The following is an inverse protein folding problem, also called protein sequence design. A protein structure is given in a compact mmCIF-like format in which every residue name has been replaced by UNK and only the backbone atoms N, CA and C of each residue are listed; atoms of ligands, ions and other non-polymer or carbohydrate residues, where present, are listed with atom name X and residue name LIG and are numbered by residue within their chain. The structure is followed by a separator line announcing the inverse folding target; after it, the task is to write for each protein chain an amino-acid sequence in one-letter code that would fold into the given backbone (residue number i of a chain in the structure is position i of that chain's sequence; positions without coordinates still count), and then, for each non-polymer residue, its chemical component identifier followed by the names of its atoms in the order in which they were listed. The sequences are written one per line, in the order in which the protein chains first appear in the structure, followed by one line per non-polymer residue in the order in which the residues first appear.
data_IF_038629442475
#
_entry.id   IF_038629442475
#
_cell.length_a   1.000
_cell.length_b   1.000
_cell.length_c   1.000
_cell.angle_alpha   90.00
_cell.angle_beta   90.00
_cell.angle_gamma   90.00
#
_symmetry.space_group_name_H-M   'P 1'
#
loop_
_entity.id
_entity.type
_entity.pdbx_description
1 polymer ?
#
# COMPACT_ATOMS: atom_id res chain seq x y z
N UNK A 1 -14.10 -36.99 -27.27
CA UNK A 1 -13.80 -36.15 -26.67
C UNK A 1 -14.07 -35.25 -27.81
N UNK A 2 -15.08 -34.35 -27.06
CA UNK A 2 -15.76 -33.10 -27.43
C UNK A 2 -14.49 -32.54 -27.70
N UNK A 3 -13.66 -31.70 -28.29
CA UNK A 3 -12.68 -30.70 -27.51
C UNK A 3 -13.23 -29.17 -27.68
N UNK A 4 -12.91 -28.62 -26.10
CA UNK A 4 -13.73 -27.48 -25.55
C UNK A 4 -12.74 -26.48 -25.92
N UNK A 5 -13.44 -25.53 -26.85
CA UNK A 5 -12.59 -24.23 -27.27
C UNK A 5 -12.81 -23.24 -25.89
N UNK A 6 -11.93 -22.73 -25.27
CA UNK A 6 -11.84 -21.74 -24.19
C UNK A 6 -10.96 -20.27 -24.98
N UNK A 7 -11.22 -19.33 -24.84
CA UNK A 7 -10.71 -18.11 -25.50
C UNK A 7 -9.92 -17.61 -24.41
N UNK A 8 -8.73 -17.29 -24.83
CA UNK A 8 -7.41 -16.95 -23.16
C UNK A 8 -6.85 -15.47 -24.11
N UNK A 9 -6.68 -14.41 -23.41
CA UNK A 9 -5.53 -13.83 -24.14
C UNK A 9 -4.16 -15.04 -23.99
N UNK A 10 -3.54 -14.99 -25.31
CA UNK A 10 -2.59 -15.59 -25.36
C UNK A 10 -1.09 -15.85 -24.34
N UNK A 11 -1.06 -14.86 -23.62
CA UNK A 11 -0.11 -14.64 -22.58
C UNK A 11 -0.44 -15.27 -21.22
N UNK A 12 -2.07 -15.76 -21.05
CA UNK A 12 -2.37 -15.82 -20.04
C UNK A 12 -2.39 -17.72 -19.72
N UNK A 13 -1.76 -18.35 -21.13
CA UNK A 13 -2.19 -19.72 -21.32
C UNK A 13 -1.27 -20.30 -20.80
N UNK A 14 0.01 -20.05 -20.77
CA UNK A 14 1.26 -20.61 -19.68
C UNK A 14 0.99 -20.82 -18.54
N UNK A 15 0.02 -19.60 -17.98
CA UNK A 15 -0.45 -19.26 -16.41
C UNK A 15 -1.27 -20.79 -16.12
N UNK A 16 -2.04 -21.08 -16.81
CA UNK A 16 -2.73 -22.04 -16.61
C UNK A 16 -2.47 -23.39 -16.87
N UNK A 17 -1.53 -23.94 -17.73
CA UNK A 17 -0.86 -25.07 -18.33
C UNK A 17 0.06 -25.92 -16.85
N UNK A 18 0.41 -26.92 -17.14
CA UNK A 18 0.85 -27.65 -15.90
C UNK A 18 0.70 -27.10 -14.05
N UNK A 19 1.12 -27.96 -13.22
CA UNK A 19 1.12 -27.51 -12.17
C UNK A 19 1.86 -26.80 -11.78
N UNK A 20 1.11 -26.15 -10.55
CA UNK A 20 1.74 -24.79 -9.90
C UNK A 20 0.47 -24.27 -8.61
N UNK A 21 1.14 -24.32 -7.66
CA UNK A 21 0.11 -23.26 -5.99
C UNK A 21 -0.35 -22.05 -6.01
N UNK A 22 0.49 -21.49 -7.30
CA UNK A 22 -0.02 -20.13 -7.27
C UNK A 22 -0.18 -19.91 -8.98
N UNK A 23 -1.23 -19.17 -9.07
CA UNK A 23 -1.54 -18.58 -10.62
C UNK A 23 -1.89 -17.38 -10.34
N UNK A 24 -1.42 -16.51 -11.00
CA UNK A 24 -1.65 -14.94 -11.08
C UNK A 24 -1.38 -14.50 -12.34
N UNK A 25 -2.44 -12.67 -12.05
CA UNK A 25 -1.72 -11.98 -13.24
C UNK A 25 -2.29 -10.73 -12.30
N UNK A 26 -1.25 -9.60 -12.62
CA UNK A 26 -1.02 -8.12 -12.58
C UNK A 26 -1.01 -7.92 -13.67
N UNK A 27 -1.22 -6.21 -13.58
CA UNK A 27 -1.26 -5.13 -14.58
C UNK A 27 -2.18 -4.25 -14.68
N UNK A 28 -2.17 -3.50 -15.71
CA UNK A 28 -3.42 -1.94 -15.95
C UNK A 28 -4.50 -2.76 -16.26
N UNK A 29 -5.48 -1.97 -16.77
CA UNK A 29 -6.92 -1.92 -16.29
C UNK A 29 -7.08 -2.67 -18.34
N UNK A 30 -8.18 -2.79 -18.33
CA UNK A 30 -8.32 -3.70 -19.80
C UNK A 30 -7.65 -4.77 -20.09
N UNK A 31 -7.11 -5.16 -19.43
CA UNK A 31 -6.11 -6.36 -19.62
C UNK A 31 -6.92 -7.98 -19.75
N UNK A 32 -7.98 -7.97 -19.34
CA UNK A 32 -8.90 -9.24 -19.47
C UNK A 32 -8.47 -9.82 -18.39
N UNK A 33 -7.73 -9.53 -17.51
CA UNK A 33 -7.22 -10.55 -16.56
C UNK A 33 -8.46 -11.15 -15.52
N UNK A 34 -9.55 -10.07 -14.56
CA UNK A 34 -10.69 -11.00 -14.02
C UNK A 34 -11.57 -11.87 -14.60
N UNK A 35 -11.95 -11.20 -15.91
CA UNK A 35 -12.45 -12.06 -17.08
C UNK A 35 -11.81 -13.63 -17.19
N UNK A 36 -11.26 -13.83 -17.40
CA UNK A 36 -10.06 -14.86 -17.88
C UNK A 36 -9.71 -16.05 -16.88
N UNK A 37 -9.49 -15.10 -15.66
CA UNK A 37 -9.46 -16.27 -14.10
C UNK A 37 -10.55 -16.45 -13.91
N UNK A 38 -11.91 -15.71 -14.01
CA UNK A 38 -13.30 -16.32 -13.95
C UNK A 38 -13.69 -17.63 -14.71
N UNK A 39 -13.55 -17.20 -15.94
CA UNK A 39 -14.00 -18.24 -16.54
C UNK A 39 -13.04 -19.56 -16.75
N UNK A 40 -11.50 -19.52 -15.75
CA UNK A 40 -10.70 -20.40 -15.31
C UNK A 40 -10.90 -21.47 -14.40
N UNK A 41 -11.66 -20.36 -13.78
CA UNK A 41 -12.03 -20.65 -12.13
C UNK A 41 -13.46 -21.98 -12.53
N UNK A 42 -14.07 -21.61 -13.33
CA UNK A 42 -15.42 -22.48 -14.04
C UNK A 42 -14.68 -23.88 -14.79
N UNK A 43 -14.13 -23.25 -15.19
CA UNK A 43 -13.60 -24.25 -16.53
C UNK A 43 -12.69 -25.32 -15.05
N UNK A 44 -12.21 -24.89 -14.24
CA UNK A 44 -11.34 -25.75 -13.16
C UNK A 44 -12.05 -26.79 -12.18
N UNK A 45 -13.60 -26.16 -12.08
CA UNK A 45 -14.33 -26.83 -11.15
C UNK A 45 -15.35 -27.77 -11.97
N UNK A 46 -15.51 -27.25 -12.84
CA UNK A 46 -15.89 -28.53 -14.06
C UNK A 46 -14.92 -29.76 -14.35
N UNK A 47 -14.12 -29.38 -14.70
CA UNK A 47 -12.73 -30.53 -14.24
C UNK A 47 -12.75 -31.51 -13.12
N UNK A 48 -13.10 -30.59 -11.54
CA UNK A 48 -12.75 -31.59 -10.84
C UNK A 48 -13.78 -32.50 -10.32
N UNK A 49 -15.56 -32.05 -10.70
CA UNK A 49 -16.27 -32.65 -10.71
C UNK A 49 -16.62 -33.53 -11.94
N UNK A 50 -15.97 -33.50 -12.81
CA UNK A 50 -15.66 -34.48 -14.02
C UNK A 50 -15.38 -35.54 -13.40
N UNK A 51 -13.84 -35.63 -13.09
CA UNK A 51 -13.19 -36.46 -12.19
C UNK A 51 -13.79 -36.86 -10.91
N UNK A 52 -15.14 -36.91 -10.41
CA UNK A 52 -15.68 -37.06 -9.29
C UNK A 52 -15.48 -36.50 -8.01
N UNK A 53 -14.32 -35.70 -8.24
CA UNK A 53 -13.98 -34.65 -6.94
C UNK A 53 -14.79 -33.43 -6.38
N UNK A 54 -15.23 -33.61 -5.29
CA UNK A 54 -16.00 -32.50 -4.24
C UNK A 54 -15.92 -31.83 -3.22
N UNK A 55 -16.04 -30.53 -4.02
CA UNK A 55 -15.60 -29.27 -2.51
C UNK A 55 -15.73 -28.23 -3.03
N UNK A 56 -15.10 -26.82 -2.64
CA UNK A 56 -15.60 -25.98 -2.94
C UNK A 56 -14.22 -24.62 -3.58
N UNK A 57 -14.92 -23.83 -4.33
CA UNK A 57 -14.09 -22.80 -5.16
C UNK A 57 -14.55 -21.75 -4.25
N UNK A 58 -13.46 -20.95 -3.57
CA UNK A 58 -13.45 -19.80 -2.79
C UNK A 58 -13.42 -18.42 -3.34
N UNK A 59 -14.35 -17.72 -3.68
CA UNK A 59 -13.95 -16.12 -4.34
C UNK A 59 -13.75 -15.75 -3.64
N UNK A 60 -13.06 -14.42 -3.28
CA UNK A 60 -12.87 -13.49 -2.53
C UNK A 60 -12.28 -12.16 -2.60
N UNK A 61 -12.19 -11.18 -2.46
CA UNK A 61 -11.88 -9.68 -2.42
C UNK A 61 -11.65 -9.15 -0.66
N UNK A 62 -10.54 -8.11 -0.85
CA UNK A 62 -10.48 -7.90 0.60
C UNK A 62 -11.71 -7.07 1.03
N UNK A 63 -13.02 -6.68 0.25
CA UNK A 63 -13.88 -6.05 0.88
C UNK A 63 -14.90 -6.46 -0.14
N UNK A 64 -16.54 -7.44 0.01
CA UNK A 64 -17.16 -7.40 -0.15
C UNK A 64 -18.65 -6.98 -0.19
N UNK A 65 -18.97 -5.75 -0.78
CA UNK A 65 -20.19 -4.78 -0.29
C UNK A 65 -21.07 -5.19 -1.09
N UNK A 66 -21.58 -6.28 -2.12
CA UNK A 66 -22.45 -7.01 -2.74
C UNK A 66 -21.84 -8.26 -3.30
N UNK A 67 -22.75 -9.11 -3.90
CA UNK A 67 -22.68 -10.87 -4.13
C UNK A 67 -22.81 -10.32 -6.02
N UNK A 68 -23.55 -9.10 -6.34
CA UNK A 68 -24.08 -8.84 -7.44
C UNK A 68 -22.96 -8.07 -8.47
N UNK A 69 -22.46 -7.58 -7.47
CA UNK A 69 -20.96 -6.84 -7.94
C UNK A 69 -19.53 -7.21 -7.93
N UNK A 70 -19.62 -8.28 -7.70
CA UNK A 70 -18.18 -9.13 -6.93
C UNK A 70 -17.75 -9.74 -8.32
N UNK A 71 -16.92 -10.57 -8.11
CA UNK A 71 -16.42 -12.16 -8.65
C UNK A 71 -17.77 -13.17 -8.78
N UNK A 72 -18.94 -13.21 -7.83
CA UNK A 72 -19.84 -14.00 -8.37
C UNK A 72 -20.55 -13.37 -10.07
N UNK A 73 -21.40 -12.24 -10.05
CA UNK A 73 -20.99 -11.72 -11.69
C UNK A 73 -20.33 -12.15 -12.91
N UNK A 74 -19.15 -11.93 -12.29
CA UNK A 74 -18.16 -12.32 -13.66
C UNK A 74 -18.45 -14.08 -13.92
N UNK A 75 -17.90 -14.74 -12.42
CA UNK A 75 -18.30 -16.09 -12.73
C UNK A 75 -19.48 -16.66 -13.64
N UNK A 76 -20.65 -15.94 -12.83
CA UNK A 76 -21.41 -16.39 -13.45
C UNK A 76 -22.05 -16.13 -15.40
N UNK A 77 -21.20 -14.44 -15.67
CA UNK A 77 -20.96 -14.25 -16.94
C UNK A 77 -20.58 -15.12 -18.09
N UNK A 78 -19.41 -15.66 -17.21
CA UNK A 78 -18.32 -16.53 -17.60
C UNK A 78 -19.17 -18.05 -17.69
N UNK A 79 -19.80 -18.62 -16.78
CA UNK A 79 -20.71 -20.31 -17.06
C UNK A 79 -21.59 -19.48 -18.09
N UNK A 80 -22.31 -18.75 -17.73
CA UNK A 80 -23.38 -18.45 -18.81
C UNK A 80 -23.58 -18.11 -20.52
N UNK A 81 -22.06 -17.56 -20.97
CA UNK A 81 -21.62 -17.40 -22.03
C UNK A 81 -20.89 -18.40 -22.73
N UNK A 82 -20.50 -19.47 -22.14
CA UNK A 82 -20.31 -20.94 -22.79
C UNK A 82 -20.80 -21.76 -22.68
N UNK A 83 -21.29 -22.49 -23.77
CA UNK A 83 -22.35 -23.58 -23.47
C UNK A 83 -22.14 -24.64 -23.42
N UNK A 84 -21.07 -25.39 -23.07
CA UNK A 84 -20.44 -25.85 -22.21
C UNK A 84 -20.42 -25.93 -20.51
N UNK A 85 -19.72 -25.00 -20.20
CA UNK A 85 -19.64 -24.48 -19.12
C UNK A 85 -21.44 -24.42 -18.73
N UNK A 86 -22.31 -23.70 -19.46
CA UNK A 86 -23.38 -23.56 -18.68
C UNK A 86 -24.36 -25.20 -18.39
N UNK A 87 -24.11 -26.45 -19.56
CA UNK A 87 -24.21 -27.77 -19.15
C UNK A 87 -23.47 -28.10 -17.84
N UNK A 88 -22.76 -27.89 -17.45
CA UNK A 88 -21.86 -28.20 -16.07
C UNK A 88 -22.46 -27.63 -14.82
N UNK A 89 -23.21 -26.27 -14.77
CA UNK A 89 -23.24 -25.81 -13.72
C UNK A 89 -24.88 -25.38 -13.42
N UNK A 90 -25.58 -25.38 -12.24
CA UNK A 90 -26.31 -24.69 -11.79
C UNK A 90 -26.33 -23.56 -11.57
N UNK A 91 -27.02 -22.40 -12.12
CA UNK A 91 -26.51 -20.98 -11.60
C UNK A 91 -27.51 -20.18 -10.61
N UNK A 92 -28.25 -19.77 -10.21
CA UNK A 92 -28.91 -19.02 -9.26
C UNK A 92 -28.87 -17.67 -8.71
N UNK A 93 -29.54 -16.98 -8.34
CA UNK A 93 -29.26 -15.64 -7.94
C UNK A 93 -28.31 -15.52 -6.81
N UNK A 94 -28.27 -16.55 -6.01
CA UNK A 94 -27.17 -16.07 -5.13
C UNK A 94 -25.94 -17.35 -4.89
N UNK A 95 -26.23 -18.23 -5.97
CA UNK A 95 -24.81 -19.48 -6.07
C UNK A 95 -24.96 -20.06 -7.22
N UNK A 96 -23.77 -20.58 -7.19
CA UNK A 96 -23.09 -21.17 -8.25
C UNK A 96 -23.07 -22.68 -7.44
N UNK A 97 -23.26 -23.73 -8.82
CA UNK A 97 -22.36 -24.80 -8.45
C UNK A 97 -22.68 -25.91 -9.23
N UNK A 98 -21.65 -27.10 -9.58
CA UNK A 98 -21.80 -27.96 -10.60
C UNK A 98 -23.01 -28.57 -10.59
N UNK A 99 -23.87 -29.22 -11.92
CA UNK A 99 -25.23 -29.90 -12.19
C UNK A 99 -25.00 -31.41 -10.89
N UNK A 100 -26.22 -31.51 -10.86
CA UNK A 100 -25.77 -32.47 -9.64
C UNK A 100 -25.86 -34.07 -10.64
N UNK A 101 -25.73 -33.96 -12.03
CA UNK A 101 -25.73 -35.16 -13.12
C UNK A 101 -24.16 -35.41 -12.88
N UNK A 102 -23.46 -34.31 -12.64
CA UNK A 102 -21.96 -34.75 -12.56
C UNK A 102 -21.17 -35.63 -11.38
N UNK A 103 -20.31 -36.19 -11.96
CA UNK A 103 -19.92 -37.43 -10.85
C UNK A 103 -19.16 -37.00 -9.23
N UNK A 104 -19.00 -35.90 -9.37
CA UNK A 104 -18.66 -35.07 -7.89
C UNK A 104 -19.17 -33.40 -8.43
N UNK A 105 -19.27 -32.88 -6.94
CA UNK A 105 -19.89 -31.42 -6.83
C UNK A 105 -18.95 -30.30 -6.39
N UNK A 106 -18.81 -29.66 -7.15
CA UNK A 106 -18.23 -27.99 -6.67
C UNK A 106 -19.37 -27.30 -6.58
N UNK A 107 -19.27 -26.31 -5.33
CA UNK A 107 -19.63 -25.19 -5.23
C UNK A 107 -18.98 -23.95 -4.91
N UNK A 108 -19.30 -22.82 -5.50
CA UNK A 108 -19.00 -21.61 -4.84
C UNK A 108 -19.22 -21.12 -3.80
N UNK A 109 -18.37 -20.30 -3.33
CA UNK A 109 -18.42 -19.61 -1.60
C UNK A 109 -17.52 -18.35 -2.51
N UNK A 110 -18.41 -17.44 -2.10
CA UNK A 110 -18.01 -15.80 -1.66
C UNK A 110 -17.97 -14.86 -0.40
N UNK A 111 -16.69 -14.30 -0.27
CA UNK A 111 -16.31 -13.77 0.57
C UNK A 111 -16.06 -12.65 0.89
N UNK A 112 -15.62 -11.62 1.81
CA UNK A 112 -14.88 -10.51 2.14
C UNK A 112 -13.40 -10.91 2.92
N UNK A 113 -12.32 -10.77 3.03
CA UNK A 113 -11.45 -11.16 3.82
C UNK A 113 -11.36 -10.22 5.12
N UNK A 114 -11.37 -8.98 4.62
CA UNK A 114 -11.30 -8.13 6.32
C UNK A 114 -12.16 -8.41 7.38
N UNK A 115 -13.04 -9.16 7.33
CA UNK A 115 -14.07 -9.33 8.02
C UNK A 115 -14.62 -11.07 8.60
N UNK A 116 -14.11 -12.04 7.33
CA UNK A 116 -14.97 -12.97 7.67
C UNK A 116 -13.79 -14.13 7.55
N UNK A 117 -12.14 -13.51 7.61
CA UNK A 117 -11.50 -14.47 7.63
C UNK A 117 -11.57 -15.97 8.66
N UNK A 118 -12.22 -15.65 9.76
CA UNK A 118 -12.31 -16.82 10.81
C UNK A 118 -13.44 -18.08 10.10
N UNK A 119 -14.78 -16.81 9.55
CA UNK A 119 -15.73 -18.23 8.46
C UNK A 119 -15.39 -18.69 7.77
N UNK A 120 -13.93 -17.99 6.99
CA UNK A 120 -13.46 -18.76 5.82
C UNK A 120 -12.27 -19.61 6.35
N UNK A 121 -11.91 -19.83 7.85
CA UNK A 121 -11.49 -21.05 8.09
C UNK A 121 -12.09 -22.26 8.72
N UNK A 122 -13.34 -21.84 8.64
CA UNK A 122 -14.15 -23.15 8.75
C UNK A 122 -14.95 -23.82 7.89
N UNK A 123 -14.70 -23.21 6.47
CA UNK A 123 -14.87 -23.74 5.06
C UNK A 123 -14.40 -25.21 5.06
N UNK A 124 -14.81 -26.39 4.95
CA UNK A 124 -14.18 -27.58 4.38
C UNK A 124 -13.83 -27.20 3.06
N UNK A 125 -12.81 -27.97 2.67
CA UNK A 125 -11.69 -28.59 1.25
C UNK A 125 -12.08 -28.04 0.21
N UNK A 126 -11.58 -26.83 0.63
CA UNK A 126 -11.57 -25.59 -0.53
C UNK A 126 -10.59 -26.08 -1.52
N UNK A 127 -11.11 -26.42 -2.51
CA UNK A 127 -9.83 -26.96 -3.71
C UNK A 127 -9.71 -25.87 -4.45
N UNK A 128 -9.81 -24.18 -4.54
CA UNK A 128 -9.23 -23.10 -5.08
C UNK A 128 -9.84 -22.13 -4.24
N UNK A 129 -8.94 -21.48 -4.37
CA UNK A 129 -9.34 -19.77 -4.11
C UNK A 129 -8.72 -18.73 -4.85
N UNK A 130 -9.67 -18.23 -5.35
CA UNK A 130 -9.76 -17.13 -5.97
C UNK A 130 -9.13 -15.91 -5.25
N UNK A 131 -8.13 -14.63 -5.37
CA UNK A 131 -8.43 -13.16 -4.57
C UNK A 131 -8.43 -12.37 -5.88
N UNK A 132 -9.57 -11.81 -6.28
CA UNK A 132 -9.49 -10.62 -7.02
C UNK A 132 -9.42 -9.41 -6.43
N UNK A 133 -8.81 -8.46 -7.39
CA UNK A 133 -8.77 -6.99 -7.00
C UNK A 133 -7.81 -6.84 -5.33
N UNK A 134 -6.32 -7.77 -5.74
CA UNK A 134 -5.63 -8.87 -4.03
C UNK A 134 -4.67 -7.01 -4.23
N UNK A 135 -5.19 -6.74 -4.58
CA UNK A 135 -4.05 -5.23 -4.27
C UNK A 135 -3.95 -4.53 -2.30
N UNK A 136 -5.16 -4.41 -2.12
CA UNK A 136 -5.50 -3.69 -0.60
C UNK A 136 -5.51 -4.62 0.31
N UNK A 137 -4.77 -6.09 -0.24
CA UNK A 137 -5.18 -7.17 1.09
C UNK A 137 -4.16 -7.32 1.99
N UNK A 138 -4.12 -7.22 3.09
CA UNK A 138 -3.30 -7.10 4.17
C UNK A 138 -1.99 -8.13 4.43
N UNK A 139 -1.16 -7.91 5.07
CA UNK A 139 -0.54 -8.80 5.07
C UNK A 139 -0.91 -10.20 6.37
N UNK A 140 -1.73 -9.82 7.30
CA UNK A 140 -2.60 -10.53 7.93
C UNK A 140 -3.85 -10.80 7.90
N UNK A 141 -4.04 -10.90 6.43
CA UNK A 141 -5.29 -11.40 5.82
C UNK A 141 -4.19 -12.50 5.03
N UNK A 142 -3.74 -12.70 4.77
CA UNK A 142 -2.30 -13.47 3.94
C UNK A 142 -2.06 -14.21 4.56
N UNK A 143 -1.06 -14.08 5.60
CA UNK A 143 -1.07 -14.99 6.81
C UNK A 143 -2.18 -16.05 7.45
N UNK A 144 -3.10 -15.33 7.15
CA UNK A 144 -4.31 -16.19 7.83
C UNK A 144 -4.96 -17.31 6.92
N UNK A 145 -4.88 -16.44 5.46
CA UNK A 145 -5.83 -17.24 4.12
C UNK A 145 -5.06 -18.56 3.68
N UNK A 146 -3.45 -18.28 3.78
CA UNK A 146 -2.67 -19.28 3.02
C UNK A 146 -2.60 -20.95 3.83
N UNK A 147 -2.31 -20.63 5.06
CA UNK A 147 -2.70 -21.84 5.60
C UNK A 147 -4.07 -22.65 5.93
N UNK A 148 -5.23 -21.90 5.57
CA UNK A 148 -6.76 -22.32 4.98
C UNK A 148 -6.66 -22.71 4.15
N UNK A 149 -6.38 -23.15 3.03
CA UNK A 149 -6.23 -23.91 1.60
C UNK A 149 -5.13 -24.93 1.55
N UNK A 150 -5.75 -25.64 1.65
CA UNK A 150 -4.21 -26.96 2.83
C UNK A 150 -5.46 -28.25 1.76
N UNK A 151 -6.50 -28.37 0.99
CA UNK A 151 -6.42 -29.59 0.49
C UNK A 151 -5.25 -30.03 -0.60
N UNK A 152 -5.20 -31.11 -0.66
CA UNK A 152 -3.95 -31.94 -1.59
C UNK A 152 -3.99 -31.29 -2.80
N UNK A 153 -3.35 -30.60 -4.00
CA UNK A 153 -3.97 -30.25 -5.15
C UNK A 153 -4.74 -29.27 -5.10
N UNK A 154 -5.10 -28.63 -3.98
CA UNK A 154 -5.57 -27.15 -3.88
C UNK A 154 -4.76 -25.86 -4.80
N UNK A 155 -4.98 -24.86 -5.38
CA UNK A 155 -4.42 -23.80 -5.77
C UNK A 155 -4.94 -22.68 -5.12
N UNK A 156 -4.38 -21.33 -5.17
CA UNK A 156 -4.34 -20.03 -5.27
C UNK A 156 -4.25 -19.13 -6.06
N UNK A 157 -5.50 -18.73 -6.66
CA UNK A 157 -4.91 -17.66 -7.62
C UNK A 157 -5.31 -16.16 -7.52
N UNK A 158 -4.38 -15.23 -8.10
CA UNK A 158 -4.23 -14.01 -7.40
C UNK A 158 -4.70 -12.97 -8.76
N UNK A 159 -5.27 -11.84 -8.90
CA UNK A 159 -5.66 -11.23 -9.85
C UNK A 159 -5.58 -9.50 -8.43
N UNK A 160 -4.61 -9.09 -9.84
CA UNK A 160 -4.36 -7.18 -9.11
C UNK A 160 -4.22 -6.22 -10.00
N UNK A 161 -4.31 -4.97 -9.73
CA UNK A 161 -3.77 -3.86 -10.57
C UNK A 161 -2.72 -3.41 -8.96
N UNK A 162 -1.69 -3.48 -9.88
CA UNK A 162 -0.30 -2.52 -8.71
C UNK A 162 -0.95 -1.12 -8.57
N UNK A 163 -0.80 -0.73 -7.42
CA UNK A 163 -0.83 0.55 -6.90
C UNK A 163 0.12 1.23 -5.57
N UNK A 164 0.33 0.36 -5.20
CA UNK A 164 1.73 0.77 -3.97
C UNK A 164 2.82 -0.40 -4.29
N UNK A 165 4.09 0.28 -4.82
CA UNK A 165 4.99 -0.52 -4.45
C UNK A 165 5.84 -1.30 -3.31
N UNK A 166 5.47 -2.66 -2.93
CA UNK A 166 5.83 -3.00 -1.49
C UNK A 166 4.63 -3.29 -0.74
N UNK A 167 3.06 -3.23 -1.42
CA UNK A 167 2.28 -3.69 -0.73
C UNK A 167 2.46 -5.32 -0.43
N UNK A 168 1.50 -5.85 0.47
CA UNK A 168 1.57 -7.34 0.73
C UNK A 168 1.41 -8.20 -0.34
N UNK A 169 0.66 -7.69 -1.29
CA UNK A 169 0.42 -8.48 -2.40
C UNK A 169 1.97 -8.57 -2.97
N UNK A 170 2.10 -7.01 -3.59
CA UNK A 170 2.88 -6.69 -4.83
C UNK A 170 4.29 -7.87 -4.21
N UNK A 171 4.60 -7.45 -2.30
CA UNK A 171 5.80 -8.02 -2.21
C UNK A 171 5.68 -9.63 -2.36
N UNK A 172 4.65 -10.19 -2.07
CA UNK A 172 4.66 -11.58 -1.71
C UNK A 172 4.25 -12.25 -3.62
N UNK A 173 3.72 -11.68 -4.33
CA UNK A 173 3.67 -12.20 -5.79
C UNK A 173 3.92 -11.79 -7.08
N UNK A 174 4.91 -10.23 -6.64
CA UNK A 174 5.46 -9.78 -7.72
C UNK A 174 7.25 -9.17 -7.38
N UNK A 175 7.00 -9.31 -6.19
CA UNK A 175 8.67 -8.85 -5.89
C UNK A 175 9.61 -10.19 -5.41
N UNK A 176 9.00 -11.36 -4.60
CA UNK A 176 9.59 -12.33 -4.26
C UNK A 176 8.51 -13.51 -4.44
N UNK A 177 7.83 -13.96 -5.58
CA UNK A 177 7.09 -14.77 -5.72
C UNK A 177 6.98 -16.06 -5.06
N UNK A 178 6.68 -17.13 -4.68
CA UNK A 178 6.64 -18.19 -4.55
C UNK A 178 7.40 -19.12 -5.59
N UNK A 179 8.00 -20.33 -5.25
CA UNK A 179 8.90 -20.91 -6.07
C UNK A 179 8.14 -21.86 -7.33
N UNK A 180 6.89 -22.13 -6.17
CA UNK A 180 5.62 -22.77 -7.28
C UNK A 180 4.67 -21.86 -7.71
N UNK A 181 4.66 -20.76 -8.45
CA UNK A 181 3.87 -19.89 -9.22
C UNK A 181 4.11 -19.74 -10.60
N UNK A 182 3.10 -19.51 -10.72
CA UNK A 182 2.99 -18.90 -12.52
C UNK A 182 2.20 -17.14 -12.36
N UNK A 183 2.57 -16.54 -12.37
CA UNK A 183 2.86 -15.33 -12.24
C UNK A 183 2.85 -14.32 -13.42
N UNK A 184 2.11 -13.46 -14.18
CA UNK A 184 2.40 -13.03 -15.36
C UNK A 184 2.02 -11.29 -15.67
N UNK A 185 2.47 -10.17 -15.99
CA UNK A 185 2.03 -9.36 -16.42
C UNK A 185 0.99 -9.11 -17.28
N UNK A 186 0.20 -8.42 -17.16
CA UNK A 186 -0.98 -8.61 -18.53
C UNK A 186 -1.50 -6.76 -18.53
N UNK A 187 -1.10 -6.24 -19.47
CA UNK A 187 -1.68 -4.92 -20.00
C UNK A 187 -3.02 -5.20 -21.01
N UNK A 188 -3.21 -3.91 -21.62
CA UNK A 188 -4.45 -3.67 -22.77
C UNK A 188 -3.71 -4.13 -23.76
N UNK A 189 -2.94 -4.14 -24.04
CA UNK A 189 -1.67 -4.48 -25.12
C UNK A 189 -1.97 -5.90 -25.37
N UNK A 190 -2.02 -7.37 -23.98
CA UNK A 190 -2.31 -8.14 -24.04
C UNK A 190 -3.27 -8.99 -24.01
N UNK A 191 -4.68 -8.18 -24.91
CA UNK A 191 -6.37 -8.22 -24.72
C UNK A 191 -6.38 -8.32 -26.39
N UNK A 192 -6.51 -9.75 -26.53
CA UNK A 192 -6.77 -9.12 -28.26
C UNK A 192 -8.76 -8.61 -28.64
N UNK A 193 -9.22 -8.55 -27.37
CA UNK A 193 -10.58 -8.09 -27.51
C UNK A 193 -10.77 -6.64 -27.24
N UNK A 194 -9.49 -5.88 -26.29
CA UNK A 194 -9.55 -4.17 -26.23
C UNK A 194 -10.02 -3.60 -26.91
N UNK A 195 -9.49 -3.86 -28.36
CA UNK A 195 -10.05 -2.16 -28.84
C UNK A 195 -11.63 -2.07 -29.57
N UNK A 196 -12.09 -3.49 -29.08
CA UNK A 196 -13.96 -3.43 -29.11
C UNK A 196 -14.21 -3.40 -28.01
N UNK A 197 -13.61 -2.41 -27.01
CA UNK A 197 -14.39 -2.05 -26.08
C UNK A 197 -14.37 -0.79 -25.77
N UNK A 198 -15.13 0.10 -25.09
CA UNK A 198 -15.06 1.51 -25.14
C UNK A 198 -13.55 2.23 -24.25
N UNK A 199 -12.93 1.18 -23.34
CA UNK A 199 -11.69 1.73 -22.38
C UNK A 199 -10.93 2.09 -23.88
N UNK A 200 -10.64 1.72 -25.24
CA UNK A 200 -10.21 1.87 -25.85
C UNK A 200 -9.60 3.41 -26.43
N UNK A 201 -11.31 4.13 -26.16
CA UNK A 201 -10.97 5.51 -26.77
C UNK A 201 -10.59 5.89 -24.81
N UNK A 202 -11.10 5.71 -24.13
CA UNK A 202 -10.75 6.22 -22.41
C UNK A 202 -9.35 6.22 -22.32
N UNK A 203 -8.55 5.44 -23.21
CA UNK A 203 -7.18 5.05 -23.01
C UNK A 203 -6.20 6.23 -23.83
N UNK A 204 -6.51 6.63 -24.81
CA UNK A 204 -6.47 7.57 -25.77
C UNK A 204 -6.00 8.80 -24.94
N UNK A 205 -7.35 8.66 -24.66
CA UNK A 205 -8.10 10.44 -23.45
C UNK A 205 -7.17 10.48 -22.45
N UNK A 206 -7.04 9.16 -21.73
CA UNK A 206 -6.40 9.22 -20.46
C UNK A 206 -4.42 9.55 -20.63
N UNK A 207 -3.91 9.19 -21.57
CA UNK A 207 -2.89 9.55 -22.44
C UNK A 207 -2.69 10.95 -22.45
N UNK A 208 -3.59 11.35 -23.51
CA UNK A 208 -3.40 13.15 -23.53
C UNK A 208 -3.86 14.06 -22.46
N UNK A 209 -4.69 13.67 -21.49
CA UNK A 209 -4.91 14.46 -20.61
C UNK A 209 -4.31 14.46 -19.22
N UNK A 210 -3.97 13.02 -18.86
CA UNK A 210 -3.86 12.59 -17.74
C UNK A 210 -2.52 11.92 -17.81
N UNK A 211 -1.49 12.31 -18.07
CA UNK A 211 -0.02 11.28 -18.20
C UNK A 211 0.77 11.17 -16.83
N UNK A 212 0.63 11.68 -15.97
CA UNK A 212 0.28 11.30 -14.51
C UNK A 212 0.20 9.92 -14.14
N UNK A 213 -0.95 9.87 -14.13
CA UNK A 213 -1.71 8.64 -14.27
C UNK A 213 -1.84 7.10 -14.98
N UNK A 214 -1.48 7.60 -16.21
CA UNK A 214 -1.60 6.91 -17.29
C UNK A 214 -0.97 5.29 -17.14
N UNK A 215 0.46 5.72 -16.40
CA UNK A 215 1.27 4.51 -16.77
C UNK A 215 0.96 3.38 -15.23
N UNK A 216 0.24 4.10 -14.55
CA UNK A 216 -0.09 2.63 -13.29
C UNK A 216 -1.44 2.65 -13.76
N UNK A 217 -2.56 3.32 -14.79
CA UNK A 217 -3.74 2.41 -15.19
C UNK A 217 -3.67 1.41 -16.25
N UNK A 218 -3.15 1.86 -17.19
CA UNK A 218 -3.03 1.65 -18.56
C UNK A 218 -2.02 0.33 -18.76
N UNK A 219 -0.54 0.18 -17.96
CA UNK A 219 0.66 -0.41 -18.30
C UNK A 219 0.66 -1.19 -16.77
N UNK A 220 -0.31 -0.93 -15.84
CA UNK A 220 0.08 -1.89 -14.45
C UNK A 220 1.64 -1.06 -13.56
N UNK A 221 1.90 -0.14 -13.78
CA UNK A 221 2.84 0.30 -12.60
C UNK A 221 2.63 0.92 -11.64
N UNK A 222 3.16 1.36 -10.78
CA UNK A 222 2.93 1.92 -9.23
C UNK A 222 2.42 3.02 -9.54
N UNK A 223 1.07 3.11 -8.71
CA UNK A 223 0.56 5.12 -8.52
C UNK A 223 1.68 6.09 -8.15
N UNK A 224 2.20 6.82 -8.89
CA UNK A 224 2.93 8.06 -8.38
C UNK A 224 2.14 8.81 -8.06
N UNK A 225 0.90 8.90 -8.05
CA UNK A 225 0.22 9.92 -7.33
C UNK A 225 -1.53 9.35 -7.13
N UNK A 226 -1.52 9.59 -5.96
CA UNK A 226 -2.90 9.22 -4.87
C UNK A 226 -4.09 10.21 -5.52
N UNK A 227 -5.01 10.19 -5.68
CA UNK A 227 -6.51 11.13 -6.07
C UNK A 227 -6.60 11.65 -4.79
N UNK A 228 -6.62 12.80 -4.92
CA UNK A 228 -6.87 13.66 -3.33
C UNK A 228 -5.57 13.84 -2.38
N UNK A 229 -4.10 13.60 -2.61
CA UNK A 229 -2.78 13.49 -2.02
C UNK A 229 -2.46 14.53 -2.27
N UNK A 230 -2.14 15.25 -0.52
CA UNK A 230 -1.92 16.33 -0.23
C UNK A 230 -0.80 16.57 -0.60
N UNK A 231 0.28 15.75 -1.14
CA UNK A 231 2.02 16.42 -1.09
C UNK A 231 2.51 16.11 -2.35
N UNK A 232 1.98 14.82 -3.56
CA UNK A 232 1.97 14.14 -4.40
C UNK A 232 2.85 15.21 -5.53
N UNK A 233 2.28 16.32 -5.65
CA UNK A 233 2.50 17.36 -6.91
C UNK A 233 3.77 17.83 -6.22
N UNK A 234 3.80 18.91 -4.86
CA UNK A 234 4.80 19.18 -4.77
C UNK A 234 6.26 18.23 -4.74
N UNK A 235 6.00 17.15 -4.61
CA UNK A 235 7.18 16.10 -4.36
C UNK A 235 7.41 15.64 -5.99
N UNK A 236 6.48 16.00 -7.02
CA UNK A 236 7.07 16.01 -7.95
C UNK A 236 7.49 16.75 -8.66
N UNK A 237 7.24 18.14 -8.26
CA UNK A 237 8.42 19.08 -8.56
C UNK A 237 9.50 19.34 -7.62
N UNK A 238 9.61 18.70 -6.69
CA UNK A 238 10.76 18.48 -6.51
C UNK A 238 11.91 17.74 -7.05
N UNK A 239 11.73 16.40 -7.43
CA UNK A 239 12.18 15.40 -8.42
C UNK A 239 12.86 17.04 -9.57
N UNK A 240 11.85 17.29 -10.33
CA UNK A 240 11.75 18.20 -11.42
C UNK A 240 13.22 19.03 -10.90
N UNK A 241 12.93 19.76 -10.31
CA UNK A 241 13.75 20.76 -9.30
C UNK A 241 15.45 20.12 -9.09
N UNK A 242 15.51 18.78 -9.24
CA UNK A 242 16.54 18.14 -8.94
C UNK A 242 17.03 18.50 -7.39
N UNK A 243 16.03 18.34 -6.49
CA UNK A 243 15.91 18.48 -4.93
C UNK A 243 15.95 17.04 -4.46
N UNK A 244 15.58 16.07 -4.85
CA UNK A 244 15.67 14.50 -4.81
C UNK A 244 17.23 14.25 -5.18
N UNK A 245 17.98 13.73 -4.47
CA UNK A 245 19.91 13.63 -4.86
C UNK A 245 20.22 13.10 -4.45
N UNK A 246 21.15 11.72 -4.29
CA UNK A 246 21.81 10.92 -4.08
C UNK A 246 22.32 10.76 -2.58
N UNK A 247 23.15 12.88 -2.32
CA UNK A 247 23.45 12.76 -0.93
C UNK A 247 23.40 14.20 -0.90
N UNK A 248 23.18 14.64 0.28
CA UNK A 248 23.13 15.87 0.79
C UNK A 248 24.79 16.43 1.81
N UNK A 249 25.28 17.41 1.44
CA UNK A 249 26.40 17.62 2.59
C UNK A 249 25.85 17.83 4.48
N UNK A 250 26.52 17.73 5.31
CA UNK A 250 26.18 17.54 6.58
C UNK A 250 26.93 18.69 7.35
N UNK A 251 26.43 19.81 7.60
CA UNK A 251 27.10 20.60 8.23
C UNK A 251 27.43 20.22 9.83
N UNK A 252 28.85 20.29 9.49
CA UNK A 252 29.03 19.82 11.35
C UNK A 252 28.74 20.60 12.36
N UNK A 253 28.94 21.81 12.35
CA UNK A 253 28.36 23.28 13.20
C UNK A 253 26.82 23.57 13.29
N UNK A 254 25.82 22.41 12.71
CA UNK A 254 24.42 22.90 12.89
C UNK A 254 23.79 21.21 13.30
N UNK A 255 23.08 20.95 14.05
CA UNK A 255 22.51 20.08 14.56
C UNK A 255 21.91 19.17 13.68
N UNK A 256 21.52 18.12 13.69
CA UNK A 256 20.82 17.05 13.21
C UNK A 256 19.42 16.85 14.49
N UNK A 257 18.02 16.81 13.83
CA UNK A 257 16.83 17.10 14.30
C UNK A 257 16.42 15.74 13.62
N UNK A 258 15.56 14.61 14.83
CA UNK A 258 14.88 13.72 14.77
C UNK A 258 13.36 14.30 15.08
N UNK A 259 12.49 14.16 14.07
CA UNK A 259 11.19 13.85 14.28
C UNK A 259 10.51 12.93 14.23
N UNK A 260 9.59 12.89 15.60
CA UNK A 260 8.66 11.53 15.48
C UNK A 260 7.17 11.30 15.52
N UNK A 261 7.03 10.50 14.85
CA UNK A 261 5.08 10.10 14.94
C UNK A 261 5.41 8.80 15.81
N UNK A 262 4.83 8.81 17.41
CA UNK A 262 4.96 7.62 17.91
C UNK A 262 3.91 6.65 17.68
N UNK A 263 4.52 5.78 17.38
CA UNK A 263 3.59 4.17 16.92
C UNK A 263 3.46 3.01 18.48
N UNK A 264 2.65 2.30 17.65
CA UNK A 264 2.29 1.41 19.18
C UNK A 264 2.99 0.19 19.65
N UNK A 265 3.19 -0.65 19.83
CA UNK A 265 3.98 -1.71 20.60
C UNK A 265 2.97 -3.30 20.58
N UNK A 266 3.62 -4.04 19.32
CA UNK A 266 2.57 -5.11 19.16
C UNK A 266 2.23 -5.23 17.41
N UNK A 267 1.90 -6.59 16.97
CA UNK A 267 1.45 -6.25 15.54
C UNK A 267 0.24 -5.88 15.24
N UNK A 268 -0.46 -5.56 15.72
CA UNK A 268 -1.75 -4.51 15.20
C UNK A 268 -0.80 -2.80 15.43
N UNK A 269 -0.07 -2.85 15.98
CA UNK A 269 0.02 -1.03 16.26
C UNK A 269 0.38 0.16 15.16
N UNK A 270 0.18 0.28 15.24
CA UNK A 270 0.59 1.87 14.56
C UNK A 270 2.42 1.61 14.12
N UNK A 271 3.00 2.33 13.21
CA UNK A 271 3.84 2.24 13.04
C UNK A 271 4.94 3.55 13.44
N UNK A 272 5.84 3.42 14.01
CA UNK A 272 6.69 4.41 14.66
C UNK A 272 7.55 5.07 13.74
N UNK A 273 7.68 5.96 13.40
CA UNK A 273 8.31 7.16 12.27
C UNK A 273 8.83 8.27 12.49
N UNK A 274 10.63 8.30 12.51
CA UNK A 274 11.38 9.73 12.66
C UNK A 274 11.81 10.29 11.05
N UNK A 275 11.54 11.34 10.62
CA UNK A 275 12.41 12.38 9.92
C UNK A 275 13.84 12.78 10.51
N UNK A 276 14.62 12.55 10.13
CA UNK A 276 16.19 12.81 10.07
C UNK A 276 16.10 14.23 9.71
N UNK A 277 16.45 15.47 10.12
CA UNK A 277 17.05 16.79 9.18
C UNK A 277 17.94 17.74 9.02
N UNK A 278 17.96 18.71 8.85
CA UNK A 278 19.67 19.54 9.31
C UNK A 278 18.84 21.13 8.30
N UNK A 279 18.75 22.07 9.09
CA UNK A 279 18.18 23.31 8.86
C UNK A 279 19.47 24.48 8.67
N UNK A 280 19.84 24.41 6.60
CA UNK A 280 21.01 24.66 6.34
C UNK A 280 20.55 26.47 5.72
N UNK A 281 20.64 27.03 6.23
CA UNK A 281 20.36 28.32 5.41
C UNK A 281 18.50 28.62 5.64
N UNK A 282 18.47 28.57 3.91
CA UNK A 282 16.86 28.90 3.89
C UNK A 282 16.44 27.68 3.37
N UNK A 283 17.31 26.59 3.26
CA UNK A 283 17.14 24.79 3.19
C UNK A 283 16.52 24.03 3.96
N UNK A 284 15.90 23.27 3.65
CA UNK A 284 16.01 21.82 4.86
C UNK A 284 16.26 20.49 4.36
N UNK A 285 17.75 19.94 4.67
CA UNK A 285 18.53 18.90 3.95
C UNK A 285 17.44 17.49 4.95
N UNK A 286 17.01 17.01 4.06
CA UNK A 286 16.17 15.50 4.47
C UNK A 286 16.80 14.52 4.50
N UNK A 287 17.75 14.33 5.83
CA UNK A 287 18.90 13.17 5.68
C UNK A 287 18.43 11.42 5.47
N UNK A 288 17.55 11.66 6.33
CA UNK A 288 17.12 9.92 6.80
C UNK A 288 15.72 9.92 6.63
N UNK A 289 15.18 8.79 6.89
CA UNK A 289 13.70 8.52 7.04
C UNK A 289 13.92 7.19 8.00
N UNK A 290 13.29 7.27 8.83
CA UNK A 290 13.32 5.65 9.78
C UNK A 290 11.41 5.23 9.78
N UNK A 291 11.36 4.03 9.69
CA UNK A 291 10.01 3.52 10.01
C UNK A 291 10.35 2.34 10.44
N UNK A 292 9.31 1.84 11.78
CA UNK A 292 9.58 0.42 11.70
C UNK A 292 8.14 -0.29 12.68
N UNK A 293 7.43 -1.23 12.47
CA UNK A 293 6.09 -1.69 13.14
C UNK A 293 6.18 -2.95 14.32
N UNK A 294 5.63 -3.01 15.08
CA UNK A 294 5.36 -3.56 16.35
C UNK A 294 6.74 -3.87 17.04
N UNK A 295 7.80 -3.22 16.96
CA UNK A 295 8.50 -3.28 17.98
C UNK A 295 8.74 -2.12 19.54
N UNK A 296 9.36 -2.47 20.09
CA UNK A 296 9.44 -1.89 21.29
C UNK A 296 10.52 -0.46 21.70
N UNK A 297 9.85 0.28 22.36
CA UNK A 297 10.78 1.50 22.40
C UNK A 297 12.14 1.74 21.94
N UNK A 298 13.23 0.23 23.40
CA UNK A 298 14.73 0.15 23.61
C UNK A 298 14.67 -0.22 21.99
N UNK A 299 13.85 -0.81 20.78
CA UNK A 299 14.51 -1.13 19.71
C UNK A 299 14.99 -0.05 19.10
N UNK A 300 14.05 0.94 19.04
CA UNK A 300 13.99 2.28 18.15
C UNK A 300 14.79 3.36 18.87
N UNK A 301 15.30 3.12 19.75
CA UNK A 301 16.49 3.96 20.71
C UNK A 301 17.93 3.37 20.17
N UNK A 302 17.89 2.00 20.03
CA UNK A 302 19.31 1.60 19.11
C UNK A 302 19.43 1.22 18.12
N UNK A 303 18.43 1.45 17.40
CA UNK A 303 18.71 1.74 15.91
C UNK A 303 19.21 3.45 15.32
N UNK A 304 18.79 4.65 16.50
CA UNK A 304 18.94 5.59 16.04
C UNK A 304 20.42 6.51 16.64
N UNK A 305 20.87 5.22 17.70
CA UNK A 305 22.19 5.19 18.81
C UNK A 305 23.25 5.04 17.37
N UNK A 306 22.73 4.00 16.89
CA UNK A 306 23.32 3.39 15.73
C UNK A 306 23.51 4.31 14.43
N UNK A 307 22.08 5.01 13.94
CA UNK A 307 22.62 5.52 12.72
C UNK A 307 22.64 7.05 13.11
N UNK A 308 22.53 7.87 13.88
CA UNK A 308 22.72 8.95 14.01
C UNK A 308 22.74 9.80 16.01
N UNK A 309 23.67 9.35 16.33
CA UNK A 309 24.16 9.50 17.89
C UNK A 309 23.79 10.54 18.33
N UNK A 310 23.94 11.73 17.45
CA UNK A 310 24.26 12.89 18.36
C UNK A 310 22.61 13.77 17.69
N UNK A 311 22.02 13.20 16.99
CA UNK A 311 20.93 13.88 16.72
C UNK A 311 19.79 14.08 18.01
N UNK A 312 19.22 15.49 18.17
CA UNK A 312 18.43 15.78 18.80
C UNK A 312 16.47 15.50 18.78
N UNK A 313 16.77 15.18 19.39
CA UNK A 313 15.32 14.30 19.37
C UNK A 313 13.52 15.66 19.46
N UNK A 314 12.60 15.42 18.65
CA UNK A 314 11.53 16.45 18.88
C UNK A 314 10.74 15.42 19.00
N UNK A 315 9.67 15.02 20.17
CA UNK A 315 9.02 14.10 19.89
C UNK A 315 7.23 14.91 19.97
N UNK A 316 6.35 14.15 19.76
CA UNK A 316 5.19 14.42 19.39
C UNK A 316 4.27 15.65 21.23
N UNK A 317 3.43 15.40 21.24
CA UNK A 317 2.51 16.03 22.23
C UNK A 317 2.30 14.63 23.44
N UNK A 318 2.47 13.31 22.65
CA UNK A 318 1.80 12.12 23.27
C UNK A 318 3.84 11.74 23.78
N UNK A 319 5.15 12.23 23.59
CA UNK A 319 6.31 12.22 24.43
C UNK A 319 5.77 12.27 25.70
N UNK A 320 4.92 12.88 26.79
CA UNK A 320 5.08 13.21 27.75
C UNK A 320 4.36 12.04 28.36
N UNK A 321 3.23 11.29 27.40
CA UNK A 321 2.82 9.85 28.31
C UNK A 321 3.60 9.18 28.58
N UNK A 322 2.97 8.21 29.98
CA UNK A 322 3.86 7.38 30.27
C UNK A 322 3.53 6.40 30.15
N UNK A 323 4.63 5.36 29.66
CA UNK A 323 5.06 4.19 28.96
C UNK A 323 4.43 3.17 30.37
N UNK A 324 3.29 2.22 29.62
CA UNK A 324 2.25 1.31 30.88
C UNK A 324 3.17 0.27 31.58
N UNK A 325 4.46 -0.38 30.86
CA UNK A 325 5.23 -1.52 31.15
C UNK A 325 6.20 -0.94 31.96
N UNK A 326 6.91 0.21 31.94
CA UNK A 326 7.89 0.80 32.80
C UNK A 326 7.62 2.38 33.67
N UNK A 327 6.39 2.62 33.56
CA UNK A 327 6.30 4.04 34.56
C UNK A 327 7.01 5.38 34.16
N UNK A 328 7.76 5.36 33.07
CA UNK A 328 8.44 6.60 32.57
C UNK A 328 7.63 6.85 31.97
N UNK A 329 8.03 8.53 31.25
CA UNK A 329 7.81 9.19 30.20
C UNK A 329 8.61 8.72 29.24
N UNK A 330 7.78 8.58 27.55
CA UNK A 330 8.77 8.47 26.46
C UNK A 330 10.10 9.31 26.57
N UNK A 331 9.92 10.66 26.53
CA UNK A 331 10.58 11.53 26.53
C UNK A 331 12.21 11.07 27.69
N UNK A 332 11.83 10.70 29.02
CA UNK A 332 12.92 10.09 29.54
C UNK A 332 13.72 8.86 28.71
N UNK A 333 13.07 7.99 28.80
CA UNK A 333 13.45 6.65 27.61
C UNK A 333 14.61 7.36 26.89
N UNK A 334 14.18 8.40 25.95
CA UNK A 334 14.86 9.14 24.77
C UNK A 334 16.27 9.66 25.18
N UNK A 335 16.25 10.67 26.57
CA UNK A 335 16.94 11.13 27.62
C UNK A 335 18.02 9.52 27.87
N UNK A 336 17.88 8.56 28.75
CA UNK A 336 18.31 7.86 29.37
C UNK A 336 19.22 6.89 28.11
N UNK A 337 18.56 6.95 26.72
CA UNK A 337 19.32 6.39 25.52
C UNK A 337 20.83 7.53 25.18
N UNK A 338 21.23 8.57 25.50
CA UNK A 338 21.79 9.27 25.56
C UNK A 338 21.62 10.24 24.76
N UNK A 339 20.03 10.68 24.12
CA UNK A 339 19.63 11.92 22.86
C UNK A 339 18.95 13.02 23.71
N UNK A 340 19.93 14.19 23.47
CA UNK A 340 19.02 15.42 23.76
C UNK A 340 17.45 15.16 23.07
N UNK A 341 16.42 15.84 23.76
CA UNK A 341 15.08 15.73 23.54
C UNK A 341 14.57 17.25 24.28
N UNK A 342 14.24 17.82 22.69
CA UNK A 342 13.37 18.62 23.17
C UNK A 342 12.10 18.67 23.71
N UNK A 343 11.70 19.80 24.21
CA UNK A 343 10.17 19.75 24.69
C UNK A 343 9.45 19.65 23.96
N UNK A 344 8.54 18.59 23.95
CA UNK A 344 7.09 18.50 23.26
C UNK A 344 6.35 19.59 22.99
N UNK A 345 5.28 19.21 21.62
CA UNK A 345 4.69 20.30 21.14
C UNK A 345 3.37 19.95 22.22
N UNK A 346 2.68 21.01 22.49
CA UNK A 346 1.53 20.86 23.22
C UNK A 346 0.43 20.40 22.45
N UNK A 347 -0.06 19.38 22.37
CA UNK A 347 -1.74 19.75 21.88
C UNK A 347 -2.87 20.10 21.33
N UNK A 348 -2.48 20.40 20.08
CA UNK A 348 -3.01 21.48 19.39
C UNK A 348 -4.25 21.69 18.36
N UNK A 349 -5.05 20.31 19.41
CA UNK A 349 -6.10 20.63 19.46
C UNK A 349 -7.28 20.04 17.99
N UNK A 350 -8.45 20.29 17.98
CA UNK A 350 -9.42 19.97 16.68
C UNK A 350 -9.07 20.69 15.76
N UNK A 351 -8.35 19.97 14.07
CA UNK A 351 -7.99 21.05 13.48
C UNK A 351 -6.48 20.37 13.22
N UNK A 352 -5.55 20.04 14.21
CA UNK A 352 -4.40 19.90 14.19
C UNK A 352 -3.67 19.09 13.06
N UNK A 353 -4.30 17.99 12.20
CA UNK A 353 -4.42 17.46 10.98
C UNK A 353 -3.50 18.50 9.69
N UNK A 354 -5.07 19.14 9.57
CA UNK A 354 -4.78 20.75 8.03
C UNK A 354 -3.96 21.19 8.84
N UNK A 355 -4.01 21.69 9.95
CA UNK A 355 -2.63 22.60 10.32
C UNK A 355 -1.14 21.65 9.73
N UNK A 356 -0.78 20.95 10.15
CA UNK A 356 0.01 20.40 10.08
C UNK A 356 0.27 20.09 8.35
N UNK A 357 -0.53 19.79 7.91
CA UNK A 357 -0.66 19.67 6.15
C UNK A 357 -0.14 20.87 5.30
N UNK A 358 -0.74 21.95 5.78
CA UNK A 358 -0.21 23.61 5.40
C UNK A 358 0.66 23.96 5.86
N UNK A 359 1.23 23.73 6.93
CA UNK A 359 2.75 23.79 7.33
C UNK A 359 3.43 23.06 6.41
N UNK A 360 3.28 21.61 5.71
CA UNK A 360 4.17 20.56 5.29
C UNK A 360 4.33 21.46 3.72
N UNK A 361 3.41 21.65 3.20
CA UNK A 361 3.02 22.95 1.77
C UNK A 361 3.87 23.57 1.86
N UNK A 362 3.77 24.73 3.02
CA UNK A 362 5.08 25.99 2.97
C UNK A 362 6.05 25.17 3.21
N UNK A 363 6.74 23.91 3.37
CA UNK A 363 7.94 24.11 3.40
C UNK A 363 8.56 22.90 2.49
N UNK A 364 8.01 22.11 1.74
CA UNK A 364 8.03 20.72 1.05
C UNK A 364 9.42 22.17 -0.49
N UNK A 365 9.02 23.29 -0.63
CA UNK A 365 9.49 23.61 -1.61
C UNK A 365 10.82 24.28 -1.16
N UNK A 366 11.24 24.14 0.33
CA UNK A 366 12.45 24.23 0.77
C UNK A 366 13.10 22.97 0.58
N UNK A 367 12.72 22.15 1.09
CA UNK A 367 12.98 20.48 1.51
C UNK A 367 14.01 19.93 0.02
N UNK A 368 15.32 19.90 0.62
CA UNK A 368 16.18 18.67 -0.46
C UNK A 368 16.61 17.47 0.33
N UNK A 369 16.15 16.67 -0.63
CA UNK A 369 15.62 14.98 -0.01
C UNK A 369 17.24 13.94 -0.53
N UNK A 370 17.58 13.15 0.51
CA UNK A 370 18.22 12.19 -0.04
C UNK A 370 17.91 10.89 -0.56
N UNK A 371 17.91 10.45 -1.96
CA UNK A 371 16.66 9.68 -2.69
C UNK A 371 16.53 8.48 -1.98
N UNK A 372 17.70 7.78 -1.87
CA UNK A 372 17.67 5.97 -1.12
C UNK A 372 16.69 6.44 0.01
N UNK A 373 17.92 7.09 1.22
CA UNK A 373 17.38 7.13 2.50
C UNK A 373 16.16 7.39 2.49
N UNK A 374 15.66 8.28 2.06
CA UNK A 374 14.08 8.81 2.32
C UNK A 374 13.20 8.42 1.14
N UNK A 375 13.03 7.81 0.73
CA UNK A 375 12.55 6.94 -0.20
C UNK A 375 10.98 6.26 -0.23
N UNK A 376 11.20 5.35 1.19
CA UNK A 376 9.69 5.47 1.94
C UNK A 376 9.01 6.27 2.14
N UNK A 377 9.49 7.22 3.06
CA UNK A 377 9.02 8.21 3.74
C UNK A 377 8.19 9.09 2.35
N UNK A 378 8.80 9.30 1.45
CA UNK A 378 8.58 9.89 0.31
C UNK A 378 7.44 9.74 -0.48
N UNK A 379 7.56 8.09 -0.72
CA UNK A 379 6.41 7.56 -1.24
C UNK A 379 5.24 7.82 -0.25
N UNK A 380 4.99 7.79 1.18
CA UNK A 380 4.25 7.70 1.97
C UNK A 380 3.59 8.56 2.08
N UNK A 381 4.37 10.14 1.98
CA UNK A 381 4.09 11.37 1.85
C UNK A 381 3.43 12.02 0.42
N UNK A 382 3.87 11.28 -0.74
CA UNK A 382 2.79 10.75 -2.21
C UNK A 382 1.45 10.10 -1.77
N UNK A 383 1.68 9.77 -0.78
CA UNK A 383 0.20 9.36 -1.04
C UNK A 383 -0.94 9.40 0.20
N UNK A 384 0.06 10.39 1.24
CA UNK A 384 -1.34 10.89 2.15
C UNK A 384 -2.42 11.70 1.36
N UNK A 385 -3.53 11.81 1.59
CA UNK A 385 -4.67 12.12 1.12
C UNK A 385 -5.74 12.16 1.97
N UNK A 386 -6.74 13.00 1.35
CA UNK A 386 -8.24 13.30 2.22
C UNK A 386 -8.83 11.94 2.04
N UNK A 387 -9.33 11.83 3.55
CA UNK A 387 -10.49 11.10 3.56
C UNK A 387 -12.02 11.53 2.47
N UNK A 388 -12.28 10.33 2.02
CA UNK A 388 -13.17 10.55 0.72
C UNK A 388 -14.52 9.09 1.25
N UNK A 389 -15.80 9.58 1.64
CA UNK A 389 -16.88 8.56 1.53
C UNK A 389 -17.68 7.52 0.42
N UNK A 390 -17.60 6.53 0.27
CA UNK A 390 -17.25 5.76 -1.41
C UNK A 390 -18.60 6.06 -1.97
N UNK A 391 -19.57 7.21 -1.30
CA UNK A 391 -20.14 8.02 -2.32
C UNK A 391 -20.20 9.46 -2.56
N UNK A 392 -18.54 9.46 -2.10
CA UNK A 392 -18.01 10.69 -2.73
C UNK A 392 -18.98 12.28 -2.59
N UNK A 393 -19.73 12.10 -1.91
CA UNK A 393 -20.33 13.56 -1.51
C UNK A 393 -20.22 14.79 -0.73
N UNK A 394 -18.94 14.09 0.29
CA UNK A 394 -18.72 14.97 1.38
C UNK A 394 -16.89 14.90 1.16
N UNK A 395 -16.83 16.08 0.93
CA UNK A 395 -15.46 17.23 1.27
C UNK A 395 -15.14 17.89 1.99
N UNK A 396 -14.16 17.64 2.43
CA UNK A 396 -13.06 18.45 3.50
C UNK A 396 -13.17 18.02 4.72
N UNK A 397 -13.25 15.91 5.14
CA UNK A 397 -13.13 15.33 6.19
C UNK A 397 -11.73 15.35 6.76
N UNK A 398 -10.78 15.88 6.46
CA UNK A 398 -9.27 15.71 7.05
C UNK A 398 -8.85 14.55 6.10
N UNK A 399 -7.60 14.36 6.61
CA UNK A 399 -6.45 13.51 6.17
C UNK A 399 -7.27 12.09 6.27
N UNK A 400 -6.98 11.05 5.48
CA UNK A 400 -7.36 9.38 6.11
C UNK A 400 -6.49 9.21 6.84
N UNK A 401 -6.89 8.21 8.03
CA UNK A 401 -5.86 7.72 8.55
C UNK A 401 -5.54 6.36 8.44
N UNK A 402 -4.19 6.23 7.54
CA UNK A 402 -4.13 5.29 7.19
C UNK A 402 -2.37 4.92 7.63
N UNK A 403 -1.81 3.88 6.63
CA UNK A 403 -0.43 3.22 6.84
C UNK A 403 0.82 4.68 6.33
N UNK A 404 -0.22 6.02 5.62
CA UNK A 404 0.54 7.13 4.86
C UNK A 404 0.25 8.14 6.16
N UNK A 405 -0.26 8.07 6.73
CA UNK A 405 -0.41 8.97 8.06
C UNK A 405 0.47 9.18 8.73
N UNK A 406 1.46 8.13 9.40
CA UNK A 406 2.01 8.32 10.46
C UNK A 406 3.35 8.91 9.69
N UNK A 407 4.26 8.58 8.92
CA UNK A 407 5.05 9.65 7.86
C UNK A 407 4.62 11.13 7.82
N UNK A 408 3.06 11.55 7.46
CA UNK A 408 3.15 12.99 7.23
C UNK A 408 2.75 13.60 8.83
N UNK A 409 2.42 12.92 9.68
CA UNK A 409 2.20 13.49 10.80
C UNK A 409 3.56 13.93 11.66
N UNK A 410 4.46 12.89 11.29
CA UNK A 410 5.99 13.50 11.86
C UNK A 410 6.62 14.70 11.05
N UNK A 411 6.38 14.32 9.66
CA UNK A 411 7.26 15.55 8.53
C UNK A 411 6.00 16.67 8.97
N UNK A 412 5.36 16.57 9.71
CA UNK A 412 4.28 17.57 10.25
C UNK A 412 4.68 18.06 11.26
N UNK A 413 5.40 17.48 12.11
CA UNK A 413 5.75 17.64 13.38
C UNK A 413 7.08 18.74 12.64
N UNK A 414 7.87 17.95 11.74
CA UNK A 414 8.91 19.44 11.76
C UNK A 414 8.51 20.05 10.98
N UNK A 415 7.61 20.37 9.99
CA UNK A 415 7.24 21.02 9.24
C UNK A 415 6.70 22.51 9.95
N UNK A 416 5.91 22.16 11.37
CA UNK A 416 5.38 23.08 12.43
C UNK A 416 6.74 23.78 13.33
N UNK A 417 8.11 22.81 13.36
CA UNK A 417 8.63 23.05 14.43
C UNK A 417 9.70 23.86 13.15
N UNK A 418 9.64 24.10 12.00
CA UNK A 418 10.97 24.65 11.25
C UNK A 418 11.09 26.13 11.42
N UNK A 419 9.99 26.93 11.57
CA UNK A 419 10.10 28.12 11.65
C UNK A 419 11.16 28.60 13.13
N UNK A 420 11.07 27.66 13.88
CA UNK A 420 11.81 27.87 15.44
C UNK A 420 13.04 27.76 15.31
N UNK A 421 13.90 27.01 14.28
CA UNK A 421 15.02 26.51 13.55
C UNK A 421 15.42 27.60 12.56
N UNK A 422 14.76 27.70 11.61
CA UNK A 422 15.17 29.09 10.86
C UNK A 422 15.69 30.37 11.16
N UNK A 423 14.97 30.73 12.56
CA UNK A 423 15.00 31.95 13.32
C UNK A 423 16.38 31.99 13.73
N UNK A 424 17.15 31.04 13.71
CA UNK A 424 18.03 31.24 14.65
C UNK A 424 19.42 31.78 13.49
N UNK A 425 19.32 33.01 13.00
CA UNK A 425 20.18 33.93 12.25
C UNK A 425 21.61 34.00 13.52
N UNK A 426 22.43 33.74 13.20
CA UNK A 426 23.96 33.83 14.03
C UNK A 426 23.25 35.22 14.69
N UNK A 427 23.57 35.68 16.22
CA UNK A 427 24.09 37.07 16.80
C UNK A 427 25.13 37.52 15.84
N UNK A 428 25.08 39.03 15.40
CA UNK A 428 26.13 39.51 14.75
C UNK A 428 27.28 39.38 15.93
N UNK A 429 28.37 39.15 15.49
CA UNK A 429 29.64 39.39 16.32
C UNK A 429 29.75 40.64 16.61
N UNK A 430 29.59 41.00 18.01
CA UNK A 430 29.84 42.34 18.17
C UNK A 430 31.49 42.51 18.08
N UNK A 431 32.04 42.83 17.20
CA UNK A 431 33.22 43.74 17.44
C UNK A 431 33.27 44.39 18.55
N UNK A 432 34.81 44.49 19.33
CA UNK A 432 34.68 45.41 20.55
C UNK A 432 35.26 46.51 19.64
N UNK A 433 34.75 47.95 20.14
CA UNK A 433 34.57 48.94 19.64
C UNK A 433 36.10 49.47 20.52
N UNK A 434 37.33 48.68 19.39
CA UNK A 434 38.57 49.93 19.66
C UNK A 434 38.34 51.20 19.50
N UNK A 435 38.15 51.82 20.29
CA UNK A 435 38.26 53.41 20.81
C UNK A 435 39.57 53.77 20.13
N UNK A 436 39.43 54.79 19.48
CA UNK A 436 40.64 55.50 19.04
C UNK A 436 41.27 56.40 20.42
N UNK A 437 42.38 55.85 20.83
CA UNK A 437 43.02 56.66 21.67
C UNK A 437 43.98 57.45 20.81
N UNK A 438 43.52 58.93 21.01
CA UNK A 438 44.52 59.95 20.86
C UNK A 438 43.99 61.37 21.42
#
# INVERSE_FOLDING_TARGET
VTAINIELPPKLIPVFEGKADFRGAYGGRGSAKTRSFAMMTAVRGAMLASNGESGQILCAREQLNSLNDSSFAEVKAAILGNEWLSQCYEVGEKFIRTNPKMPGRVDYSFSGLRHNLESIKSKARIMLCWIDEAEPVSELAWSKLLPTIREEGSEIWVTWNPERKGSATDQRFRQEPPNSSKIVQMNWKDNPWFNKTRLANQRVEDQEKRPDSYEWIWEGDYASVHEGAYFSKLLAQAERDKRIVDSLPIDPALPVYGFHDIGGSGAKADSYTIWLAQFVGDWIHVLDHYIAQGQVLSYHINEMRRRWPHAIMQLPHDGVNENSWTGKRIEDHWRDGGFEVLKPLTNQGKGAAMQRVEAVRRILPKCKFVREKTQAGRVSLGWYHEKRPADGREIGLGPNHDWSSHDADSFGLMAIMSDRFVRRKAKPLMMPNYGSAI
#
